data_IF_946855550183
#
_entry.id   IF_946855550183
#
_cell.length_a   1.000
_cell.length_b   1.000
_cell.length_c   1.000
_cell.angle_alpha   90.00
_cell.angle_beta   90.00
_cell.angle_gamma   90.00
#
_symmetry.space_group_name_H-M   'P 1'
#
loop_
_entity.id
_entity.type
_entity.pdbx_description
1 polymer ?
#
# COMPACT_ATOMS: atom_id res chain seq x y z
N UNK A 1 -3.89 17.43 -31.37
CA UNK A 1 -2.61 17.81 -30.62
C UNK A 1 -3.48 17.15 -28.88
N UNK A 2 -2.26 16.15 -28.38
CA UNK A 2 -2.21 15.48 -26.75
C UNK A 2 -2.61 17.08 -26.01
N UNK A 3 -3.12 17.06 -25.41
CA UNK A 3 -3.24 18.13 -24.05
C UNK A 3 -2.00 18.46 -23.34
N UNK A 4 -1.67 19.47 -22.71
CA UNK A 4 -0.72 19.43 -21.77
C UNK A 4 -1.14 18.79 -20.12
N UNK A 5 -2.64 18.84 -20.11
CA UNK A 5 -2.91 17.98 -19.19
C UNK A 5 -2.77 16.15 -19.26
N UNK A 6 -2.83 15.75 -20.73
CA UNK A 6 -2.60 14.06 -21.29
C UNK A 6 -1.26 13.79 -21.10
N UNK A 7 -0.41 14.67 -20.75
CA UNK A 7 0.72 14.49 -21.13
C UNK A 7 1.36 14.61 -19.30
N UNK A 8 0.70 15.35 -18.67
CA UNK A 8 1.17 15.18 -17.24
C UNK A 8 0.60 13.87 -16.54
N UNK A 9 -1.07 13.06 -17.10
CA UNK A 9 -1.41 12.14 -17.17
C UNK A 9 -0.66 10.73 -16.99
N UNK A 10 0.07 11.05 -18.21
CA UNK A 10 1.06 9.87 -19.11
C UNK A 10 2.27 9.50 -17.91
N UNK A 11 2.72 10.90 -17.71
CA UNK A 11 3.66 10.99 -17.16
C UNK A 11 3.65 10.39 -15.61
N UNK A 12 2.14 10.76 -14.84
CA UNK A 12 1.91 9.88 -13.65
C UNK A 12 1.98 8.81 -13.44
N UNK A 13 1.31 7.86 -14.86
CA UNK A 13 1.31 6.63 -15.06
C UNK A 13 2.57 5.70 -15.08
N UNK A 14 3.48 6.27 -15.57
CA UNK A 14 4.78 5.90 -15.98
C UNK A 14 5.44 5.96 -14.61
N UNK A 15 5.96 7.03 -13.95
CA UNK A 15 6.01 6.84 -12.66
C UNK A 15 5.91 6.09 -11.54
N UNK A 16 4.31 5.98 -11.44
CA UNK A 16 3.85 4.69 -10.81
C UNK A 16 4.36 3.50 -11.01
N UNK A 17 4.24 2.82 -12.67
CA UNK A 17 4.62 1.93 -13.13
C UNK A 17 6.17 1.33 -13.18
N UNK A 18 7.03 2.58 -13.08
CA UNK A 18 8.56 2.93 -12.52
C UNK A 18 9.00 2.45 -11.12
N UNK A 19 8.07 2.83 -9.89
CA UNK A 19 7.87 2.86 -8.67
C UNK A 19 7.71 1.43 -8.16
N UNK A 20 6.42 0.51 -8.98
CA UNK A 20 5.61 -0.64 -8.83
C UNK A 20 7.07 -2.27 -9.04
N UNK A 21 7.49 -1.86 -9.97
CA UNK A 21 9.07 -2.12 -10.64
C UNK A 21 9.92 -2.12 -9.32
N UNK A 22 10.84 -1.24 -9.23
CA UNK A 22 11.29 -1.19 -7.79
C UNK A 22 11.00 -1.46 -6.50
N UNK A 23 9.53 -1.30 -6.58
CA UNK A 23 8.89 -1.98 -5.10
C UNK A 23 8.94 -3.43 -5.37
N UNK A 24 8.51 -4.73 -6.96
CA UNK A 24 8.75 -5.56 -6.56
C UNK A 24 9.65 -5.95 -6.57
N UNK A 25 11.30 -5.12 -7.49
CA UNK A 25 12.50 -6.39 -7.26
C UNK A 25 13.40 -6.01 -5.98
N UNK A 26 12.50 -5.30 -4.69
CA UNK A 26 13.31 -4.94 -3.51
C UNK A 26 11.93 -5.83 -2.74
N UNK A 27 10.75 -6.70 -3.12
CA UNK A 27 10.27 -7.56 -2.19
C UNK A 27 9.43 -6.49 -1.31
N UNK A 28 8.93 -5.19 -1.40
CA UNK A 28 8.27 -4.45 -0.35
C UNK A 28 6.77 -5.26 -0.23
N UNK A 29 6.51 -5.72 -1.53
CA UNK A 29 5.03 -6.34 -1.31
C UNK A 29 3.95 -5.26 -0.92
N UNK A 30 4.55 -3.95 -1.40
CA UNK A 30 3.17 -2.87 -2.00
C UNK A 30 2.61 -2.91 -3.68
N UNK A 31 1.54 -3.00 -3.63
CA UNK A 31 0.58 -3.14 -4.83
C UNK A 31 0.82 -1.43 -5.21
N UNK A 32 0.39 -1.32 -6.56
CA UNK A 32 -0.18 0.10 -7.16
C UNK A 32 -0.75 1.06 -6.80
N UNK A 33 -1.66 0.70 -5.66
CA UNK A 33 -2.61 1.19 -5.15
C UNK A 33 -1.98 1.58 -3.88
N UNK A 34 -1.32 0.52 -2.93
CA UNK A 34 -0.49 1.17 -1.83
C UNK A 34 0.21 2.19 -2.48
N UNK A 35 1.11 1.99 -3.63
CA UNK A 35 2.10 2.71 -3.58
C UNK A 35 1.95 4.40 -4.39
N UNK A 36 0.33 4.39 -4.90
CA UNK A 36 0.13 5.32 -5.04
C UNK A 36 -0.42 6.31 -3.83
N UNK A 37 -0.50 5.86 -3.07
CA UNK A 37 -1.41 6.32 -1.97
C UNK A 37 -0.07 6.74 -0.86
N UNK A 38 0.99 5.74 -0.70
CA UNK A 38 1.92 6.42 -0.18
C UNK A 38 2.86 7.20 -0.88
N UNK A 39 2.96 7.54 -2.09
CA UNK A 39 3.37 8.58 -3.01
C UNK A 39 2.32 10.29 -2.45
N UNK A 40 1.54 10.17 -3.03
CA UNK A 40 -0.05 10.67 -2.27
C UNK A 40 0.43 11.26 -1.00
N UNK A 41 0.75 10.64 0.14
CA UNK A 41 0.82 10.73 1.53
C UNK A 41 2.02 11.48 1.31
N UNK A 42 3.44 11.52 0.67
CA UNK A 42 4.60 12.00 0.76
C UNK A 42 4.50 13.50 0.26
N UNK A 43 3.91 13.44 -0.86
CA UNK A 43 3.66 14.61 -1.51
C UNK A 43 2.87 15.58 -1.09
N UNK A 44 2.36 15.11 0.26
CA UNK A 44 1.70 15.81 1.58
C UNK A 44 2.53 16.05 2.85
N UNK A 45 3.74 15.52 2.54
CA UNK A 45 4.48 16.35 3.63
C UNK A 45 4.51 15.28 4.41
N UNK A 46 4.51 14.34 4.88
CA UNK A 46 4.49 12.54 5.34
C UNK A 46 5.79 12.18 5.44
N UNK A 47 6.72 12.18 5.88
CA UNK A 47 8.00 11.34 6.55
C UNK A 47 7.73 10.07 5.84
N UNK A 48 8.73 9.62 4.82
CA UNK A 48 8.55 8.18 4.39
C UNK A 48 9.05 6.94 5.23
N UNK A 49 10.05 7.38 6.32
CA UNK A 49 10.38 6.54 7.31
C UNK A 49 9.46 6.63 8.40
N UNK A 50 9.23 7.40 8.92
CA UNK A 50 7.80 7.16 9.84
C UNK A 50 6.56 6.23 9.02
N UNK A 51 6.27 6.70 7.88
CA UNK A 51 5.29 5.73 7.04
C UNK A 51 5.61 4.29 6.36
N UNK A 52 6.97 3.84 6.50
CA UNK A 52 7.55 2.54 6.44
C UNK A 52 7.26 1.92 7.85
N UNK A 53 7.82 2.66 8.70
CA UNK A 53 7.45 2.32 10.08
C UNK A 53 5.78 1.45 10.07
N UNK A 54 4.85 2.54 10.36
CA UNK A 54 3.21 2.50 10.10
C UNK A 54 2.98 1.01 9.65
N UNK A 55 3.71 1.23 8.36
CA UNK A 55 3.32 0.12 7.29
C UNK A 55 3.33 -1.21 7.66
N UNK A 56 4.80 -1.40 8.48
CA UNK A 56 5.24 -2.73 9.22
C UNK A 56 4.88 -2.86 10.12
N UNK A 57 4.24 -2.21 11.32
CA UNK A 57 3.18 -2.21 12.09
C UNK A 57 2.13 -3.10 12.21
N UNK A 58 1.32 -2.18 11.34
CA UNK A 58 -0.12 -2.91 10.79
C UNK A 58 0.21 -3.87 10.13
N UNK A 59 0.96 -4.64 9.34
CA UNK A 59 0.89 -5.86 8.84
C UNK A 59 1.52 -7.02 9.86
N UNK A 60 2.39 -6.07 11.13
CA UNK A 60 2.80 -7.51 11.63
C UNK A 60 1.34 -7.44 13.01
N UNK A 61 0.58 -6.29 12.72
CA UNK A 61 -0.58 -6.53 13.96
C UNK A 61 -1.51 -7.41 13.39
N UNK A 62 -1.61 -7.52 11.67
CA UNK A 62 -2.74 -7.92 10.82
C UNK A 62 -2.46 -9.66 11.05
N UNK A 63 -1.12 -9.86 11.11
CA UNK A 63 -0.35 -11.35 11.40
C UNK A 63 -0.70 -11.89 12.26
N UNK A 64 -0.43 -11.11 13.57
CA UNK A 64 -0.66 -11.11 14.81
C UNK A 64 -2.02 -11.97 16.15
N UNK A 65 -2.87 -10.84 15.17
CA UNK A 65 -4.39 -11.17 15.34
C UNK A 65 -4.82 -12.62 15.71
N UNK A 66 -5.19 -13.42 16.15
CA UNK A 66 -5.86 -14.42 16.65
C UNK A 66 -7.23 -14.41 15.85
N UNK A 67 -7.42 -15.08 14.82
CA UNK A 67 -8.55 -15.63 14.07
C UNK A 67 -9.37 -15.60 15.59
N UNK A 68 -10.37 -14.82 16.20
CA UNK A 68 -11.43 -15.48 16.81
C UNK A 68 -12.21 -16.33 15.60
N UNK A 69 -11.82 -17.63 15.97
CA UNK A 69 -13.26 -18.31 15.52
C UNK A 69 -13.82 -17.97 16.60
N UNK A 70 -14.93 -18.15 16.38
CA UNK A 70 -16.75 -18.23 16.92
C UNK A 70 -16.51 -20.07 17.10
N UNK A 71 -16.33 -20.47 18.29
CA UNK A 71 -16.32 -21.85 18.08
C UNK A 71 -17.86 -21.62 18.66
N UNK A 72 -18.78 -21.23 17.36
CA UNK A 72 -20.10 -22.09 17.97
C UNK A 72 -20.15 -23.73 18.03
N UNK A 73 -19.48 -24.16 19.48
CA UNK A 73 -19.86 -25.14 19.58
C UNK A 73 -20.27 -25.51 21.25
N UNK A 74 -21.25 -25.70 21.51
CA UNK A 74 -22.18 -26.42 22.67
C UNK A 74 -23.19 -25.35 23.35
N UNK A 75 -24.55 -25.23 23.00
CA UNK A 75 -25.37 -25.36 23.39
C UNK A 75 -26.99 -25.98 22.91
N UNK A 76 -27.29 -27.29 23.59
CA UNK A 76 -28.25 -27.95 22.78
C UNK A 76 -28.27 -29.49 22.82
N UNK A 77 -29.07 -30.11 23.69
CA UNK A 77 -29.40 -30.76 24.89
C UNK A 77 -29.84 -32.20 23.57
#
# INVERSE_FOLDING_TARGET
MPSQSDDKRQAAREVIDILHEISTLLNTALDRTDLSLCVSLIENGVNPDALATIIKDMRKEATAAPRLTTNEDGLGE
#
